data_IF_769434229555
#
_entry.id   IF_769434229555
#
_cell.length_a   1.000
_cell.length_b   1.000
_cell.length_c   1.000
_cell.angle_alpha   90.00
_cell.angle_beta   90.00
_cell.angle_gamma   90.00
#
_symmetry.space_group_name_H-M   'P 1'
#
loop_
_entity.id
_entity.type
_entity.pdbx_description
1 polymer ?
#
# COMPACT_ATOMS: atom_id res chain seq x y z
N UNK A 1 -11.77 -36.87 -10.93
CA UNK A 1 -12.45 -36.14 -11.97
C UNK A 1 -11.51 -34.52 -12.29
N UNK A 2 -10.36 -34.63 -12.95
CA UNK A 2 -9.26 -34.16 -13.19
C UNK A 2 -9.37 -32.54 -13.21
N UNK A 3 -8.91 -31.64 -11.99
CA UNK A 3 -8.54 -30.72 -11.66
C UNK A 3 -7.50 -30.43 -12.36
N UNK A 4 -7.73 -29.67 -13.60
CA UNK A 4 -6.39 -28.73 -14.42
C UNK A 4 -6.63 -27.58 -13.97
N UNK A 5 -5.87 -27.27 -12.77
CA UNK A 5 -5.65 -26.22 -12.30
C UNK A 5 -4.00 -26.04 -13.27
N UNK A 6 -4.36 -24.96 -14.34
CA UNK A 6 -2.98 -24.10 -14.84
C UNK A 6 -2.95 -22.92 -13.65
N UNK A 7 -1.73 -23.84 -13.11
CA UNK A 7 -1.18 -22.49 -12.84
C UNK A 7 -1.33 -21.17 -12.69
N UNK A 8 -2.02 -20.36 -12.38
CA UNK A 8 -1.80 -19.07 -12.78
C UNK A 8 -0.47 -18.30 -12.50
N UNK A 9 0.36 -17.99 -13.30
CA UNK A 9 1.55 -17.41 -13.17
C UNK A 9 1.76 -15.98 -12.38
N UNK A 10 2.15 -16.13 -11.24
CA UNK A 10 1.81 -14.86 -10.43
C UNK A 10 3.05 -13.79 -10.23
N UNK A 11 2.88 -12.49 -10.72
CA UNK A 11 4.27 -11.38 -10.72
C UNK A 11 4.11 -10.58 -9.31
N UNK A 12 4.63 -10.34 -8.74
CA UNK A 12 4.95 -9.13 -7.83
C UNK A 12 5.62 -7.72 -8.00
N UNK A 13 5.54 -6.80 -8.46
CA UNK A 13 6.21 -5.51 -8.18
C UNK A 13 6.68 -5.02 -6.56
N UNK A 14 7.65 -5.10 -6.18
CA UNK A 14 8.37 -4.98 -4.96
C UNK A 14 8.38 -3.27 -4.83
N UNK A 15 8.69 -3.43 -3.06
CA UNK A 15 8.99 -1.95 -2.95
C UNK A 15 10.44 -2.17 -2.45
N UNK A 16 11.14 -3.05 -2.52
CA UNK A 16 12.61 -3.61 -2.93
C UNK A 16 13.25 -4.83 -3.11
N UNK A 17 13.72 -5.03 -4.25
CA UNK A 17 14.16 -6.13 -4.82
C UNK A 17 14.63 -7.35 -3.46
N UNK A 18 15.14 -7.10 -2.66
CA UNK A 18 15.42 -8.31 -1.88
C UNK A 18 13.98 -8.43 -0.38
N UNK A 19 12.84 -7.25 -0.85
CA UNK A 19 12.01 -7.81 0.05
C UNK A 19 12.01 -7.50 1.48
N UNK A 20 12.70 -6.61 1.66
CA UNK A 20 13.21 -5.96 2.94
C UNK A 20 12.21 -4.44 3.62
N UNK A 21 12.01 -3.94 2.64
CA UNK A 21 11.12 -3.24 3.36
C UNK A 21 9.64 -3.65 4.28
N UNK A 22 9.30 -3.22 5.06
CA UNK A 22 7.86 -3.26 6.17
C UNK A 22 7.26 -3.80 5.09
N UNK A 23 6.40 -3.30 3.89
CA UNK A 23 5.43 -3.35 3.13
C UNK A 23 5.21 -4.38 2.74
N UNK A 24 6.47 -5.25 2.16
CA UNK A 24 7.44 -6.21 1.18
C UNK A 24 6.74 -7.54 2.38
N UNK A 25 7.87 -7.13 3.68
CA UNK A 25 7.92 -8.38 4.66
C UNK A 25 5.90 -8.60 5.40
N UNK A 26 4.82 -7.73 5.30
CA UNK A 26 3.66 -7.67 6.24
C UNK A 26 2.72 -7.71 4.94
N UNK A 27 2.80 -7.66 3.65
CA UNK A 27 1.63 -7.68 2.60
C UNK A 27 1.56 -8.88 1.60
N UNK A 28 1.25 -8.40 0.71
CA UNK A 28 1.71 -9.96 -0.42
C UNK A 28 2.16 -11.33 -0.38
N UNK A 29 3.81 -10.54 -0.40
CA UNK A 29 5.01 -11.73 -0.12
C UNK A 29 4.54 -12.56 1.56
N UNK A 30 3.93 -12.02 2.51
CA UNK A 30 4.04 -12.75 3.60
C UNK A 30 2.76 -13.66 3.23
N UNK A 31 1.75 -13.03 2.88
CA UNK A 31 0.38 -13.95 2.19
C UNK A 31 1.05 -15.08 1.51
N UNK A 32 2.18 -15.18 0.45
CA UNK A 32 2.18 -15.89 -0.61
C UNK A 32 3.43 -17.04 0.64
N UNK A 33 3.64 -16.62 1.42
CA UNK A 33 5.00 -17.23 1.74
C UNK A 33 4.08 -18.38 2.83
N UNK A 34 2.67 -17.85 3.31
CA UNK A 34 2.02 -18.12 3.91
C UNK A 34 1.37 -19.47 3.36
N UNK A 35 0.81 -19.49 2.45
CA UNK A 35 -0.10 -20.13 1.40
C UNK A 35 0.77 -21.08 0.10
N UNK A 36 2.36 -21.31 0.67
CA UNK A 36 3.05 -21.81 -0.48
C UNK A 36 2.55 -21.89 -1.57
N UNK A 37 2.38 -19.88 -2.04
CA UNK A 37 1.75 -19.46 -3.32
C UNK A 37 3.17 -18.97 -4.15
N UNK A 38 3.34 -19.75 -5.04
CA UNK A 38 4.39 -19.29 -5.63
C UNK A 38 4.31 -18.44 -7.07
N UNK A 39 5.68 -17.40 -6.70
CA UNK A 39 5.65 -15.93 -7.23
C UNK A 39 7.13 -15.27 -7.74
N UNK A 40 6.82 -14.44 -8.85
CA UNK A 40 8.03 -14.05 -9.15
C UNK A 40 8.27 -12.54 -9.50
N UNK A 41 9.54 -11.60 -8.84
CA UNK A 41 9.34 -10.60 -8.86
C UNK A 41 9.67 -10.06 -10.52
N UNK A 42 8.71 -8.57 -10.90
CA UNK A 42 8.84 -8.30 -12.00
C UNK A 42 8.97 -7.04 -12.17
N UNK A 43 9.23 -6.41 -13.41
CA UNK A 43 9.46 -4.81 -13.26
C UNK A 43 7.98 -4.58 -15.16
N UNK A 44 7.66 -5.86 -15.50
CA UNK A 44 6.69 -5.80 -16.79
C UNK A 44 5.59 -7.04 -16.21
N UNK A 45 4.79 -7.26 -17.45
CA UNK A 45 3.55 -7.80 -17.20
C UNK A 45 3.76 -9.47 -18.14
N UNK A 46 5.12 -9.26 -18.92
CA UNK A 46 5.13 -10.49 -19.83
C UNK A 46 5.24 -11.65 -18.99
N UNK A 47 4.58 -12.88 -19.47
CA UNK A 47 4.71 -14.15 -18.83
C UNK A 47 3.75 -14.15 -17.55
N UNK A 48 3.09 -13.72 -17.19
CA UNK A 48 2.15 -13.92 -16.31
C UNK A 48 0.74 -12.87 -16.27
N UNK A 49 0.46 -14.46 -15.59
CA UNK A 49 -1.63 -14.30 -15.91
C UNK A 49 -1.72 -13.21 -14.45
N UNK A 50 -1.32 -12.79 -13.64
CA UNK A 50 -1.83 -12.33 -12.69
C UNK A 50 -0.61 -11.35 -11.90
N UNK A 51 -0.58 -9.86 -11.80
CA UNK A 51 0.30 -9.21 -11.44
C UNK A 51 -0.23 -8.24 -9.90
N UNK A 52 0.30 -8.74 -8.86
CA UNK A 52 0.41 -7.65 -8.05
C UNK A 52 1.15 -6.68 -7.68
N UNK A 53 1.21 -4.89 -7.56
CA UNK A 53 1.26 -3.91 -7.67
C UNK A 53 1.54 -3.42 -6.34
N UNK A 54 2.78 -3.04 -5.51
CA UNK A 54 3.08 -2.19 -4.43
C UNK A 54 2.22 -0.88 -5.11
N UNK A 55 2.41 -0.18 -3.97
CA UNK A 55 2.17 1.49 -3.90
C UNK A 55 2.92 2.42 -5.05
N UNK A 56 4.42 2.01 -5.20
CA UNK A 56 5.34 2.38 -5.75
C UNK A 56 5.79 1.93 -6.79
N UNK A 57 4.38 0.98 -7.45
CA UNK A 57 5.01 0.15 -8.63
C UNK A 57 4.72 1.81 -10.07
N UNK A 58 5.55 2.14 -10.83
CA UNK A 58 4.99 2.72 -12.10
C UNK A 58 3.94 2.84 -12.65
N UNK A 59 2.73 3.42 -12.01
CA UNK A 59 1.73 3.49 -12.73
C UNK A 59 1.14 4.24 -13.85
N UNK A 60 2.29 4.74 -14.12
CA UNK A 60 2.03 5.42 -15.85
C UNK A 60 2.56 3.86 -16.69
N UNK A 61 3.18 3.42 -16.18
CA UNK A 61 3.38 2.20 -17.13
C UNK A 61 2.54 0.98 -16.97
N UNK A 62 1.70 0.58 -15.56
CA UNK A 62 1.07 -0.23 -15.50
C UNK A 62 -0.25 0.31 -15.66
N UNK A 63 -0.74 0.91 -16.24
CA UNK A 63 -2.22 1.76 -16.74
C UNK A 63 -2.73 0.82 -18.08
N UNK A 64 -1.59 0.73 -18.68
CA UNK A 64 -1.18 0.27 -19.78
C UNK A 64 -1.22 -0.73 -20.04
N UNK A 65 -0.87 -1.79 -19.11
CA UNK A 65 -1.19 -3.14 -19.10
C UNK A 65 -2.56 -3.93 -19.77
N UNK A 66 -2.06 -5.17 -20.52
CA UNK A 66 -3.06 -5.54 -21.59
C UNK A 66 -4.41 -6.15 -20.92
N UNK A 67 -5.09 -6.25 -21.14
CA UNK A 67 -6.72 -6.65 -20.39
C UNK A 67 -6.71 -8.27 -20.11
N UNK A 68 -6.19 -8.70 -20.36
CA UNK A 68 -6.05 -10.45 -20.64
C UNK A 68 -4.52 -10.38 -19.29
N UNK A 69 -4.19 -9.52 -18.61
CA UNK A 69 -3.31 -9.75 -17.74
C UNK A 69 -4.21 -9.31 -16.37
N UNK A 70 -4.55 -9.91 -15.63
CA UNK A 70 -5.09 -9.62 -14.12
C UNK A 70 -4.23 -8.62 -13.19
N UNK A 71 -4.83 -7.49 -12.80
CA UNK A 71 -4.07 -6.91 -11.86
C UNK A 71 -4.39 -6.59 -11.02
N UNK A 72 -3.81 -6.67 -9.98
CA UNK A 72 -4.30 -6.65 -7.98
C UNK A 72 -3.21 -5.55 -7.71
N UNK A 73 -4.15 -4.34 -7.14
CA UNK A 73 -3.71 -3.09 -7.01
C UNK A 73 -3.39 -2.83 -5.35
N UNK A 74 -2.28 -3.55 -4.74
CA UNK A 74 -1.78 -3.12 -3.32
C UNK A 74 -1.43 -1.48 -2.70
N UNK A 75 -2.91 -1.07 -2.12
CA UNK A 75 -3.07 0.25 -2.06
C UNK A 75 -3.30 0.29 -0.68
N UNK A 76 -1.95 -0.11 -0.05
CA UNK A 76 -2.76 0.19 1.97
C UNK A 76 -2.58 2.37 2.30
N UNK A 77 -1.64 3.25 1.46
CA UNK A 77 -2.19 4.24 2.11
C UNK A 77 -3.69 5.04 1.28
N UNK A 78 -3.59 6.35 2.65
CA UNK A 78 -4.73 6.85 1.65
C UNK A 78 -4.65 7.94 0.52
N UNK A 79 -4.22 7.38 -0.38
CA UNK A 79 -3.63 8.34 -1.25
C UNK A 79 -4.88 9.74 -2.10
N UNK A 80 -6.23 9.01 -1.93
CA UNK A 80 -7.15 9.99 -2.27
C UNK A 80 -8.02 10.59 -1.41
N UNK A 81 -7.61 10.73 -0.10
CA UNK A 81 -7.73 11.54 1.61
C UNK A 81 -7.11 12.85 1.19
N UNK A 82 -5.90 12.79 0.29
CA UNK A 82 -5.04 14.45 0.36
C UNK A 82 -5.77 15.32 -0.54
N UNK A 83 -5.95 16.28 0.33
CA UNK A 83 -6.34 17.53 -0.18
C UNK A 83 -5.66 18.43 -0.92
N UNK A 84 -6.12 18.27 -2.69
CA UNK A 84 -5.35 19.28 -3.29
C UNK A 84 -4.58 20.37 -3.03
N UNK A 85 -3.41 20.49 -3.16
CA UNK A 85 -2.60 21.46 -2.78
C UNK A 85 -0.89 21.63 -3.66
N UNK A 86 -0.40 22.26 -2.90
CA UNK A 86 1.13 22.56 -4.06
C UNK A 86 2.24 21.34 -3.13
N UNK A 87 1.82 20.88 -1.86
CA UNK A 87 2.33 19.53 -1.97
C UNK A 87 1.57 18.05 -2.50
N UNK A 88 0.54 17.86 -2.92
CA UNK A 88 0.07 17.12 -3.70
C UNK A 88 0.34 17.38 -4.93
N UNK A 89 0.68 18.32 -5.53
CA UNK A 89 1.24 18.56 -7.16
C UNK A 89 2.97 18.32 -6.87
N UNK A 90 3.67 18.30 -5.89
CA UNK A 90 4.96 17.71 -6.17
C UNK A 90 5.05 16.37 -5.65
N UNK A 91 4.13 16.01 -5.66
CA UNK A 91 4.20 14.15 -5.48
C UNK A 91 4.96 13.16 -6.52
N UNK A 92 4.25 14.00 -8.04
CA UNK A 92 4.46 13.50 -8.79
C UNK A 92 5.79 13.68 -9.61
N UNK A 93 6.24 14.65 -9.07
CA UNK A 93 7.93 15.32 -9.48
C UNK A 93 8.46 14.19 -8.47
N UNK A 94 8.25 14.23 -7.06
CA UNK A 94 9.00 13.20 -6.07
C UNK A 94 9.33 12.23 -6.37
N UNK A 95 8.22 11.52 -6.73
CA UNK A 95 8.21 9.64 -7.04
C UNK A 95 9.27 10.08 -8.93
N UNK A 96 8.64 10.59 -9.28
CA UNK A 96 9.58 10.29 -10.90
C UNK A 96 11.40 10.67 -10.59
N UNK A 97 11.34 11.54 -9.88
CA UNK A 97 13.19 11.86 -9.18
C UNK A 97 13.72 10.59 -7.99
N UNK A 98 12.80 10.26 -7.56
CA UNK A 98 12.93 9.19 -6.32
C UNK A 98 13.21 7.38 -7.68
N UNK A 99 12.64 7.67 -8.67
CA UNK A 99 12.76 6.80 -9.79
C UNK A 99 11.14 5.49 -9.50
N UNK A 100 10.27 5.92 -9.33
CA UNK A 100 9.49 5.47 -9.27
C UNK A 100 8.41 5.50 -10.50
N UNK A 101 8.16 6.54 -10.56
CA UNK A 101 7.81 6.64 -12.45
C UNK A 101 9.11 6.99 -13.30
N UNK A 102 8.19 6.56 -14.80
CA UNK A 102 8.99 6.14 -15.94
C UNK A 102 9.18 7.94 -16.43
N UNK A 103 8.12 8.57 -15.69
CA UNK A 103 7.56 10.15 -16.26
C UNK A 103 7.39 11.02 -14.91
N UNK A 104 8.10 12.20 -15.35
CA UNK A 104 6.96 13.15 -14.76
C UNK A 104 5.35 13.19 -14.47
N UNK A 105 4.70 13.49 -13.68
CA UNK A 105 2.85 13.54 -13.51
C UNK A 105 2.95 14.75 -13.05
N UNK A 106 2.16 15.65 -13.37
CA UNK A 106 1.36 16.77 -13.22
C UNK A 106 0.43 16.43 -12.16
N UNK A 107 -0.37 15.73 -12.03
CA UNK A 107 -1.96 15.30 -11.73
C UNK A 107 -1.57 13.35 -11.38
N UNK A 108 -0.68 13.56 -10.02
CA UNK A 108 -0.38 11.95 -9.68
C UNK A 108 -1.71 11.24 -9.31
N UNK A 109 -2.71 12.30 -8.40
CA UNK A 109 -4.27 11.82 -8.09
C UNK A 109 -5.02 11.08 -9.51
N UNK A 110 -4.57 12.03 -10.45
CA UNK A 110 -5.54 10.96 -11.74
C UNK A 110 -4.82 9.78 -12.40
N UNK A 111 -3.76 9.66 -11.74
CA UNK A 111 -2.68 8.41 -12.32
C UNK A 111 -3.37 7.39 -11.11
N UNK A 112 -3.44 7.88 -10.02
CA UNK A 112 -3.84 6.68 -9.23
C UNK A 112 -5.53 6.26 -9.51
N UNK A 113 -6.34 7.17 -9.88
CA UNK A 113 -7.51 6.90 -10.76
C UNK A 113 -7.65 6.31 -11.75
N UNK A 114 -6.76 6.34 -12.44
CA UNK A 114 -6.59 5.63 -13.66
C UNK A 114 -6.27 3.93 -12.97
N UNK A 115 -5.34 4.00 -12.38
CA UNK A 115 -4.81 2.97 -12.35
C UNK A 115 -5.92 1.78 -10.96
N UNK A 116 -6.77 2.50 -10.81
CA UNK A 116 -7.84 2.23 -9.48
C UNK A 116 -8.57 1.85 -10.48
N UNK A 117 -9.26 2.28 -11.99
CA UNK A 117 -9.99 2.14 -12.99
C UNK A 117 -9.43 0.54 -14.01
N UNK A 118 -7.80 1.01 -13.74
CA UNK A 118 -7.17 -0.21 -14.68
C UNK A 118 -7.17 -1.69 -13.55
N UNK A 119 -7.52 -1.98 -12.15
CA UNK A 119 -6.91 -2.91 -11.33
C UNK A 119 -8.13 -3.84 -11.58
N UNK A 120 -8.22 -4.88 -11.64
CA UNK A 120 -9.25 -6.32 -11.06
C UNK A 120 -9.27 -6.42 -10.00
N UNK A 121 -8.48 -6.30 -9.10
CA UNK A 121 -8.67 -5.93 -7.43
C UNK A 121 -8.26 -4.98 -7.15
N UNK A 122 -8.43 -4.74 -6.00
CA UNK A 122 -7.86 -3.91 -4.82
C UNK A 122 -7.84 -3.97 -3.57
N UNK A 123 -6.21 -3.62 -3.00
CA UNK A 123 -6.32 -4.04 -1.91
C UNK A 123 -6.07 -2.86 -0.97
N UNK A 124 -6.40 -2.63 0.20
CA UNK A 124 -6.77 -1.14 0.87
C UNK A 124 -6.33 -1.83 2.56
N UNK A 125 -6.21 -0.79 3.26
CA UNK A 125 -5.89 -1.52 4.92
C UNK A 125 -7.05 -0.86 5.72
N UNK A 126 -8.19 0.22 5.29
CA UNK A 126 -9.59 0.02 5.84
C UNK A 126 -10.89 -0.29 4.92
N UNK A 127 -11.94 -0.32 6.02
CA UNK A 127 -13.50 0.00 4.97
C UNK A 127 -13.59 1.55 4.23
N UNK A 128 -13.37 2.34 5.44
CA UNK A 128 -13.34 4.07 4.67
C UNK A 128 -12.62 4.34 3.46
N UNK A 129 -11.24 3.25 3.17
CA UNK A 129 -10.76 3.62 1.64
C UNK A 129 -11.33 2.50 1.02
N UNK A 130 -11.88 1.68 1.22
CA UNK A 130 -12.81 0.62 0.19
C UNK A 130 -13.80 1.29 -0.65
N UNK A 131 -14.95 2.10 0.62
CA UNK A 131 -15.70 3.03 -0.05
C UNK A 131 -15.66 3.86 -0.96
N UNK A 132 -14.43 4.72 -0.66
CA UNK A 132 -14.03 5.55 -1.91
C UNK A 132 -13.43 4.98 -2.83
N UNK A 133 -13.09 3.53 -3.26
CA UNK A 133 -12.26 3.01 -3.89
C UNK A 133 -13.94 2.48 -4.53
N UNK A 134 -14.40 2.14 -4.32
CA UNK A 134 -15.87 1.18 -4.96
C UNK A 134 -16.03 2.13 -6.43
N UNK A 135 -15.80 3.28 -6.07
CA UNK A 135 -16.54 3.97 -7.67
C UNK A 135 -15.11 4.11 -9.04
N UNK A 136 -14.42 3.46 -8.64
CA UNK A 136 -13.46 3.05 -9.43
C UNK A 136 -12.94 1.62 -9.72
N UNK A 137 -13.15 1.13 -9.15
CA UNK A 137 -12.66 -0.56 -9.10
C UNK A 137 -14.21 -1.36 -8.33
N UNK A 138 -15.09 -2.04 -8.72
CA UNK A 138 -16.11 -2.64 -7.67
C UNK A 138 -15.97 -4.23 -6.89
N UNK A 139 -14.16 -4.55 -7.10
CA UNK A 139 -13.64 -5.68 -6.42
C UNK A 139 -12.31 -4.96 -5.69
N UNK A 140 -12.59 -4.59 -4.16
CA UNK A 140 -11.83 -3.91 -3.32
C UNK A 140 -12.02 -4.85 -1.97
N UNK A 141 -10.47 -5.21 -1.50
CA UNK A 141 -10.89 -6.40 -0.36
C UNK A 141 -9.58 -5.20 0.81
N UNK A 142 -10.28 -4.85 1.53
CA UNK A 142 -9.65 -4.32 3.20
C UNK A 142 -8.99 -5.52 3.49
N UNK A 143 -7.58 -5.74 3.82
CA UNK A 143 -6.23 -6.30 3.83
C UNK A 143 -5.47 -5.61 4.99
N UNK A 144 -5.56 -6.08 6.30
CA UNK A 144 -4.48 -5.72 7.20
C UNK A 144 -3.14 -5.97 6.85
N UNK A 145 -2.11 -5.23 7.75
CA UNK A 145 -0.63 -5.71 7.67
C UNK A 145 -0.05 -6.98 8.45
N UNK A 146 -0.03 -8.21 8.22
CA UNK A 146 0.29 -9.35 8.65
C UNK A 146 2.28 -8.95 9.33
N UNK A 147 1.69 -8.60 10.45
CA UNK A 147 2.78 -8.07 12.09
C UNK A 147 3.37 -9.58 12.37
N UNK A 148 2.91 -10.87 12.34
CA UNK A 148 3.74 -11.56 12.92
C UNK A 148 5.14 -12.13 12.75
N UNK A 149 5.58 -10.90 12.52
CA UNK A 149 7.55 -10.51 12.37
C UNK A 149 7.37 -10.07 14.07
N UNK A 150 6.59 -9.36 14.55
CA UNK A 150 6.96 -8.15 15.52
C UNK A 150 6.29 -9.17 16.36
N UNK A 151 7.25 -9.45 17.86
CA UNK A 151 7.26 -10.34 19.20
C UNK A 151 5.79 -8.94 20.00
N UNK A 152 4.96 -9.99 20.14
CA UNK A 152 3.84 -9.20 21.34
C UNK A 152 4.60 -9.50 22.25
N UNK A 153 5.54 -8.17 23.22
CA UNK A 153 5.68 -8.14 24.48
C UNK A 153 4.39 -7.65 25.47
N UNK A 154 4.22 -7.70 26.64
CA UNK A 154 3.11 -7.06 27.63
C UNK A 154 3.66 -5.58 27.70
N UNK A 155 2.67 -4.55 27.93
CA UNK A 155 3.35 -3.60 27.85
C UNK A 155 4.13 -3.40 29.47
N UNK A 156 5.02 -2.64 29.60
CA UNK A 156 5.53 -1.84 30.34
C UNK A 156 4.49 -0.84 31.20
N UNK A 157 3.48 -1.13 32.54
CA UNK A 157 2.79 -0.25 32.83
C UNK A 157 4.25 0.44 34.11
N UNK A 158 3.95 1.55 33.75
CA UNK A 158 4.67 2.62 34.63
C UNK A 158 3.36 3.20 35.72
N UNK A 159 3.31 3.48 36.69
CA UNK A 159 2.81 3.91 37.58
C UNK A 159 2.85 5.73 37.47
N UNK A 160 2.35 6.13 36.54
CA UNK A 160 2.28 7.84 36.78
C UNK A 160 1.39 8.23 37.26
N UNK A 161 1.76 9.37 37.78
CA UNK A 161 0.44 10.14 38.72
C UNK A 161 -0.07 11.20 37.86
N UNK A 162 0.24 11.09 36.44
CA UNK A 162 -0.23 11.94 35.36
C UNK A 162 -0.85 10.87 34.41
N UNK A 163 -1.07 11.53 32.74
CA UNK A 163 -1.86 11.20 31.61
C UNK A 163 -0.39 9.95 31.06
N UNK A 164 -0.50 8.56 31.02
CA UNK A 164 -0.02 8.28 29.78
C UNK A 164 -0.73 8.04 28.78
N UNK A 165 0.64 8.51 27.53
CA UNK A 165 0.18 8.86 26.09
C UNK A 165 0.83 7.81 25.82
N UNK A 166 -0.22 6.82 24.47
CA UNK A 166 0.85 5.84 24.20
C UNK A 166 0.54 6.55 22.38
N UNK A 167 1.79 6.25 21.81
CA UNK A 167 2.10 6.97 20.60
C UNK A 167 2.31 5.80 19.42
N UNK A 168 2.01 5.75 18.49
CA UNK A 168 2.54 4.46 17.53
C UNK A 168 2.77 5.60 16.07
N UNK A 169 3.60 5.45 15.70
CA UNK A 169 4.39 6.30 14.39
C UNK A 169 5.44 6.44 14.20
N UNK A 170 5.98 7.24 13.09
CA UNK A 170 7.60 7.06 12.81
C UNK A 170 7.87 8.69 13.42
N UNK A 171 9.14 9.14 13.85
CA UNK A 171 9.41 9.97 14.13
C UNK A 171 9.21 11.72 13.03
N UNK A 172 8.65 10.96 12.31
CA UNK A 172 8.38 11.81 11.38
C UNK A 172 6.90 12.30 11.90
N UNK A 173 6.40 11.89 12.30
CA UNK A 173 4.65 11.84 12.51
C UNK A 173 4.45 12.75 13.65
N UNK A 174 5.77 12.73 14.61
CA UNK A 174 5.74 13.29 15.67
C UNK A 174 5.05 14.71 16.09
N UNK A 175 5.44 15.45 14.69
CA UNK A 175 4.64 17.03 14.79
C UNK A 175 4.05 17.12 14.94
N UNK A 176 2.76 15.89 14.10
CA UNK A 176 1.26 15.88 14.33
C UNK A 176 0.78 16.42 15.65
N UNK A 177 1.05 15.45 16.60
CA UNK A 177 1.26 16.02 18.34
C UNK A 177 1.35 17.25 18.84
N UNK A 178 1.66 17.85 17.98
CA UNK A 178 2.05 19.40 18.42
C UNK A 178 0.72 19.97 18.30
N UNK A 179 -0.39 19.24 17.31
CA UNK A 179 -1.24 20.29 17.48
C UNK A 179 -2.93 19.74 18.70
N UNK A 180 -2.36 19.08 19.13
CA UNK A 180 -3.15 18.24 20.27
C UNK A 180 -2.62 17.96 21.93
N UNK A 181 -1.31 18.87 21.40
CA UNK A 181 -0.51 19.08 22.79
C UNK A 181 -1.13 20.13 23.89
N UNK A 182 -1.92 21.06 23.56
CA UNK A 182 -2.19 22.21 24.54
C UNK A 182 -3.83 21.18 25.17
N UNK A 183 -4.48 20.48 24.12
CA UNK A 183 -5.26 19.80 25.07
C UNK A 183 -4.92 18.23 26.29
N UNK A 184 -3.72 17.61 25.42
CA UNK A 184 -3.24 16.96 26.52
C UNK A 184 -2.59 17.38 27.42
N UNK A 185 -1.77 18.77 27.96
CA UNK A 185 -1.72 19.47 28.81
C UNK A 185 -3.00 19.78 29.71
N UNK A 186 -4.28 20.14 29.16
CA UNK A 186 -5.13 20.12 30.38
C UNK A 186 -5.94 19.18 30.86
N UNK A 187 -5.52 18.06 30.75
CA UNK A 187 -5.60 17.05 31.10
C UNK A 187 -5.00 16.22 31.98
N UNK A 188 -3.57 16.55 31.93
CA UNK A 188 -2.70 16.15 33.04
C UNK A 188 -2.64 16.91 33.61
#
# INVERSE_FOLDING_TARGET
>A
VTHGEIGRNLGYVPYDPHLRRPADRRRFPRYAAMRDLPFDLVSGWDRHDVIVLSSIADFAKWVEAPSDRGIVLDLPDAFLDERPGMRSRGRGLAKWFGGELSRPIARYRRLVERMLKRADAVVCSTDEQAEKMVRYCQNVHPILDLHGEIECVPPRLRKSDGLDVVWEGLTSTLPAVQQVLPALRAVA
#
